data_IF_843869644188
#
_entry.id   IF_843869644188
#
_cell.length_a   1.000
_cell.length_b   1.000
_cell.length_c   1.000
_cell.angle_alpha   90.00
_cell.angle_beta   90.00
_cell.angle_gamma   90.00
#
_symmetry.space_group_name_H-M   'P 1'
#
loop_
_entity.id
_entity.type
_entity.pdbx_description
1 polymer ?
#
# COMPACT_ATOMS: atom_id res chain seq x y z
N UNK A 1 24.92 6.00 -63.30
CA UNK A 1 24.00 5.32 -62.57
C UNK A 1 23.99 5.38 -61.04
N UNK A 2 22.78 6.53 -60.56
CA UNK A 2 23.04 7.11 -58.96
C UNK A 2 21.85 6.32 -58.49
N UNK A 3 21.93 5.74 -57.53
CA UNK A 3 21.14 4.73 -56.32
C UNK A 3 20.44 5.59 -55.46
N UNK A 4 19.47 5.95 -55.91
CA UNK A 4 18.75 6.51 -54.52
C UNK A 4 18.63 5.62 -53.47
N UNK A 5 19.47 5.88 -52.23
CA UNK A 5 18.82 5.30 -51.08
C UNK A 5 17.59 5.87 -50.32
N UNK A 6 16.72 4.83 -50.89
CA UNK A 6 15.22 5.37 -49.88
C UNK A 6 16.08 5.58 -48.09
N UNK A 7 15.73 5.94 -47.53
CA UNK A 7 16.08 6.41 -46.34
C UNK A 7 14.33 5.71 -45.48
N UNK A 8 14.65 4.33 -45.52
CA UNK A 8 13.37 3.65 -44.75
C UNK A 8 13.09 4.91 -43.49
N UNK A 9 12.24 5.56 -43.15
CA UNK A 9 11.61 6.19 -42.20
C UNK A 9 11.71 5.21 -41.17
N UNK A 10 12.03 5.38 -39.99
CA UNK A 10 12.34 4.49 -38.68
C UNK A 10 10.70 4.57 -38.08
N UNK A 11 10.14 3.90 -37.95
CA UNK A 11 8.67 3.68 -37.47
C UNK A 11 8.45 4.99 -35.92
N UNK A 12 8.22 5.70 -36.24
CA UNK A 12 7.84 6.88 -34.87
C UNK A 12 7.02 5.78 -33.89
N UNK A 13 7.93 5.57 -33.25
CA UNK A 13 7.68 5.18 -31.78
C UNK A 13 6.65 5.90 -31.07
N UNK A 14 5.41 5.80 -31.16
CA UNK A 14 4.21 6.58 -30.36
C UNK A 14 4.36 6.67 -29.38
N UNK A 15 4.11 8.02 -28.96
CA UNK A 15 4.56 8.26 -27.57
C UNK A 15 3.29 8.73 -26.73
N UNK A 16 3.24 7.73 -25.79
CA UNK A 16 1.92 8.26 -24.85
C UNK A 16 1.72 9.47 -24.62
N UNK A 17 0.26 10.13 -24.90
CA UNK A 17 0.47 11.56 -24.95
C UNK A 17 0.49 11.83 -23.05
N UNK A 18 0.12 13.16 -22.97
CA UNK A 18 0.51 13.72 -21.36
C UNK A 18 -0.95 13.30 -20.93
N UNK A 19 -2.45 13.04 -21.67
CA UNK A 19 -3.68 13.29 -21.17
C UNK A 19 -3.90 11.33 -20.83
N UNK A 20 -2.81 10.89 -21.28
CA UNK A 20 -3.37 9.52 -20.73
C UNK A 20 -2.31 9.15 -19.60
N UNK A 21 -1.23 9.41 -19.60
CA UNK A 21 -0.20 9.84 -18.57
C UNK A 21 -0.98 10.23 -17.08
N UNK A 22 -1.65 11.49 -16.96
CA UNK A 22 -2.73 11.90 -16.38
C UNK A 22 -3.67 10.85 -15.97
N UNK A 23 -4.80 10.28 -16.91
CA UNK A 23 -5.50 9.62 -16.67
C UNK A 23 -5.43 8.33 -16.06
N UNK A 24 -3.94 7.26 -16.27
CA UNK A 24 -3.53 6.34 -15.66
C UNK A 24 -3.07 6.77 -13.87
N UNK A 25 -2.24 7.96 -13.85
CA UNK A 25 -1.93 8.57 -12.55
C UNK A 25 -2.98 8.75 -11.66
N UNK A 26 -4.37 9.20 -12.56
CA UNK A 26 -5.73 9.89 -11.47
C UNK A 26 -6.20 8.29 -11.13
N UNK A 27 -6.45 7.26 -12.10
CA UNK A 27 -6.08 6.07 -12.10
C UNK A 27 -5.60 4.87 -10.68
N UNK A 28 -4.36 5.46 -10.97
CA UNK A 28 -3.71 4.78 -9.63
C UNK A 28 -4.39 5.24 -8.23
N UNK A 29 -4.04 6.56 -7.95
CA UNK A 29 -4.49 7.40 -6.89
C UNK A 29 -5.97 7.00 -6.63
N UNK A 30 -7.00 7.30 -7.76
CA UNK A 30 -8.53 7.00 -7.22
C UNK A 30 -8.72 5.79 -6.68
N UNK A 31 -8.42 4.52 -7.22
CA UNK A 31 -8.27 3.32 -6.78
C UNK A 31 -7.72 2.68 -6.06
N UNK A 32 -6.41 3.11 -5.24
CA UNK A 32 -5.54 3.23 -4.11
C UNK A 32 -6.43 3.77 -2.89
N UNK A 33 -6.74 4.79 -3.00
CA UNK A 33 -7.49 5.85 -1.92
C UNK A 33 -8.49 4.64 -1.50
N UNK A 34 -9.42 3.92 -1.50
CA UNK A 34 -10.08 3.13 -1.41
C UNK A 34 -9.93 1.80 -0.05
N UNK A 35 -8.67 1.72 -0.31
CA UNK A 35 -7.90 1.38 0.21
C UNK A 35 -7.89 1.32 1.75
N UNK A 36 -7.98 3.39 2.20
CA UNK A 36 -7.40 3.76 2.38
C UNK A 36 -8.43 4.86 3.58
N UNK A 37 -10.06 4.74 3.07
CA UNK A 37 -10.83 5.61 3.42
C UNK A 37 -11.51 4.89 4.67
N UNK A 38 -11.60 4.13 4.93
CA UNK A 38 -12.15 3.65 6.40
C UNK A 38 -11.57 3.75 7.35
N UNK A 39 -10.02 3.33 7.25
CA UNK A 39 -9.08 3.58 8.14
C UNK A 39 -9.13 4.86 9.43
N UNK A 40 -9.74 6.08 9.02
CA UNK A 40 -10.04 7.01 9.91
C UNK A 40 -11.42 7.29 10.70
N UNK A 41 -12.04 6.46 9.89
CA UNK A 41 -13.55 6.16 10.01
C UNK A 41 -14.28 4.91 10.62
N UNK A 42 -13.38 4.23 11.02
CA UNK A 42 -13.32 2.93 11.51
C UNK A 42 -14.20 2.97 12.96
N UNK A 43 -13.70 4.05 13.72
CA UNK A 43 -14.54 3.83 14.96
C UNK A 43 -16.08 4.64 14.54
N UNK A 44 -16.26 5.61 14.31
CA UNK A 44 -17.58 5.87 13.31
C UNK A 44 -18.05 4.68 13.08
N UNK A 45 -17.87 4.14 12.23
CA UNK A 45 -18.44 2.83 11.35
C UNK A 45 -18.73 1.91 12.25
N UNK A 46 -17.63 1.52 13.19
CA UNK A 46 -17.89 0.47 14.45
C UNK A 46 -19.16 0.39 15.22
N UNK A 47 -18.87 2.09 15.40
CA UNK A 47 -20.19 2.28 16.95
C UNK A 47 -21.66 2.12 16.16
N UNK A 48 -21.63 2.40 14.62
CA UNK A 48 -23.24 2.28 13.82
C UNK A 48 -23.30 1.25 13.83
N UNK A 49 -22.43 0.29 13.47
CA UNK A 49 -22.73 -1.12 12.81
C UNK A 49 -22.83 -1.89 14.12
N UNK A 50 -23.16 -1.77 15.48
CA UNK A 50 -22.28 -2.51 16.15
C UNK A 50 -21.10 -2.95 16.95
N UNK A 51 -20.47 -3.04 15.76
CA UNK A 51 -18.47 -3.85 16.13
C UNK A 51 -18.36 -2.92 17.61
N UNK A 52 -16.87 -4.79 18.36
CA UNK A 52 -16.94 -4.11 19.47
C UNK A 52 -15.43 -3.45 19.24
N UNK A 53 -14.79 -2.92 20.01
CA UNK A 53 -13.69 -1.79 19.92
C UNK A 53 -12.63 -2.72 19.49
N UNK A 54 -12.86 -4.06 19.71
CA UNK A 54 -11.47 -5.00 18.95
C UNK A 54 -11.61 -5.36 17.92
N UNK A 55 -13.12 -5.67 17.48
CA UNK A 55 -13.50 -5.64 16.00
C UNK A 55 -13.41 -5.25 14.93
N UNK A 56 -13.30 -3.36 15.57
CA UNK A 56 -13.21 -2.40 14.74
C UNK A 56 -11.73 -2.55 13.96
N UNK A 57 -10.93 -3.10 14.02
CA UNK A 57 -9.73 -2.73 13.51
C UNK A 57 -9.86 -4.06 12.25
N UNK A 58 -10.84 -5.40 12.32
CA UNK A 58 -11.22 -6.17 11.71
C UNK A 58 -11.78 -5.09 9.61
N UNK A 59 -12.13 -3.81 9.95
CA UNK A 59 -12.39 -3.23 8.82
C UNK A 59 -10.97 -3.06 7.81
N UNK A 60 -10.05 -2.46 8.42
CA UNK A 60 -8.81 -2.22 7.74
C UNK A 60 -8.09 -3.80 7.38
N UNK A 61 -8.15 -4.86 8.29
CA UNK A 61 -7.79 -5.60 8.41
C UNK A 61 -8.07 -6.60 7.19
N UNK A 62 -9.76 -6.75 6.87
CA UNK A 62 -10.20 -7.48 5.92
C UNK A 62 -9.84 -6.42 4.49
N UNK A 63 -9.71 -5.56 4.45
CA UNK A 63 -9.35 -4.75 2.71
C UNK A 63 -7.72 -4.74 2.93
N UNK A 64 -7.19 -5.33 3.85
CA UNK A 64 -5.72 -5.37 3.85
C UNK A 64 -5.37 -7.43 3.17
N UNK A 65 -6.53 -7.85 3.75
CA UNK A 65 -6.15 -9.28 3.20
C UNK A 65 -6.70 -9.49 2.08
N UNK A 66 -7.90 -8.76 2.21
CA UNK A 66 -8.17 -8.69 0.30
C UNK A 66 -7.43 -8.53 -0.82
N UNK A 67 -6.70 -7.28 -0.24
CA UNK A 67 -5.71 -6.92 -1.16
C UNK A 67 -4.47 -7.87 -1.58
N UNK A 68 -4.18 -8.41 -0.75
CA UNK A 68 -2.92 -9.64 -0.87
C UNK A 68 -3.19 -10.60 -1.26
N UNK A 69 -4.78 -10.60 -1.67
CA UNK A 69 -5.11 -12.57 -2.14
C UNK A 69 -5.04 -11.47 -3.72
N UNK A 70 -5.49 -10.77 -3.66
CA UNK A 70 -6.10 -9.92 -5.07
C UNK A 70 -4.41 -9.83 -5.75
N UNK A 71 -3.17 -9.52 -5.01
CA UNK A 71 -1.98 -9.43 -5.62
C UNK A 71 -1.70 -11.25 -5.84
N UNK A 72 -2.13 -11.65 -5.15
CA UNK A 72 -1.50 -13.30 -5.01
C UNK A 72 -2.22 -13.86 -6.66
N UNK A 73 -3.81 -13.41 -6.38
CA UNK A 73 -4.62 -13.95 -7.39
C UNK A 73 -4.89 -13.51 -8.56
N UNK A 74 -5.35 -12.26 -8.56
CA UNK A 74 -5.93 -11.59 -9.94
C UNK A 74 -4.95 -11.09 -10.47
N UNK A 75 -3.81 -9.96 -9.92
CA UNK A 75 -2.38 -9.39 -10.15
C UNK A 75 -1.92 -10.21 -11.45
N UNK A 76 -1.59 -11.46 -11.15
CA UNK A 76 -1.16 -12.78 -12.22
C UNK A 76 -2.24 -13.04 -13.46
N UNK A 77 -3.03 -12.76 -13.16
CA UNK A 77 -4.39 -12.47 -14.38
C UNK A 77 -4.17 -11.38 -16.04
N UNK A 78 -3.07 -10.80 -15.27
CA UNK A 78 -2.79 -9.87 -16.09
C UNK A 78 -1.41 -10.15 -17.08
N UNK A 79 -1.29 -11.01 -17.04
CA UNK A 79 0.03 -11.85 -18.01
C UNK A 79 -0.69 -12.69 -18.75
N UNK A 80 -2.02 -12.95 -18.59
CA UNK A 80 -2.65 -13.83 -18.99
C UNK A 80 -3.90 -13.72 -20.08
N UNK A 81 -4.54 -12.36 -19.47
CA UNK A 81 -6.25 -12.28 -20.13
C UNK A 81 -5.64 -10.66 -20.69
N UNK A 82 -6.28 -9.83 -21.33
CA UNK A 82 -6.89 -8.87 -22.09
C UNK A 82 -7.04 -7.94 -20.88
N UNK A 83 -6.17 -7.18 -20.73
CA UNK A 83 -5.74 -6.00 -19.99
C UNK A 83 -6.53 -5.19 -19.77
N UNK A 84 -7.38 -4.58 -20.48
CA UNK A 84 -8.09 -3.20 -20.55
C UNK A 84 -9.33 -3.91 -19.92
N UNK A 85 -10.10 -5.22 -20.39
CA UNK A 85 -11.20 -5.55 -19.82
C UNK A 85 -11.01 -6.09 -17.95
N UNK A 86 -9.66 -6.93 -18.19
CA UNK A 86 -9.18 -7.17 -16.45
C UNK A 86 -9.43 -6.36 -15.90
N UNK A 87 -8.30 -4.98 -15.94
CA UNK A 87 -8.86 -3.52 -15.34
C UNK A 87 -10.00 -2.99 -14.76
N UNK A 88 -10.71 -2.84 -16.00
CA UNK A 88 -12.23 -2.36 -15.84
C UNK A 88 -13.23 -3.21 -15.18
N UNK A 89 -13.18 -4.53 -15.26
CA UNK A 89 -13.57 -5.35 -14.76
C UNK A 89 -13.17 -5.27 -13.25
N UNK A 90 -12.08 -5.22 -12.54
CA UNK A 90 -11.59 -5.57 -11.17
C UNK A 90 -11.91 -3.99 -10.75
N UNK A 91 -12.12 -2.58 -11.87
CA UNK A 91 -12.93 -1.64 -10.95
C UNK A 91 -14.19 -1.49 -10.68
N UNK A 92 -14.84 -2.33 -12.03
CA UNK A 92 -16.51 -2.31 -11.97
C UNK A 92 -16.41 -3.27 -10.74
N UNK A 93 -15.91 -4.03 -10.20
CA UNK A 93 -16.09 -4.85 -8.85
C UNK A 93 -16.03 -3.85 -7.46
N UNK A 94 -14.99 -3.22 -7.71
CA UNK A 94 -15.16 -1.73 -7.01
C UNK A 94 -16.09 -1.18 -6.71
N UNK A 95 -16.48 -0.38 -7.66
CA UNK A 95 -18.18 -0.27 -7.50
C UNK A 95 -18.82 -1.03 -7.02
N UNK A 96 -19.20 -2.49 -7.24
CA UNK A 96 -20.03 -3.04 -6.64
C UNK A 96 -19.66 -3.37 -5.31
N UNK A 97 -18.57 -3.39 -4.76
CA UNK A 97 -17.77 -3.19 -3.45
C UNK A 97 -18.28 -1.91 -2.32
N UNK A 98 -18.10 -1.02 -2.88
CA UNK A 98 -18.32 0.17 -2.31
C UNK A 98 -19.69 0.96 -1.73
N UNK A 99 -20.48 0.42 -3.48
CA UNK A 99 -22.03 0.52 -3.05
C UNK A 99 -22.63 -0.48 -1.74
N UNK A 100 -21.92 -1.68 -2.09
CA UNK A 100 -22.24 -2.50 -0.72
C UNK A 100 -21.99 -2.32 0.38
N UNK A 101 -20.86 -2.11 0.60
CA UNK A 101 -20.31 -1.25 1.90
C UNK A 101 -21.15 0.04 2.50
N UNK A 102 -21.53 0.76 1.42
CA UNK A 102 -21.99 1.34 1.78
C UNK A 102 -24.14 1.91 2.37
N UNK A 103 -24.78 0.78 1.82
CA UNK A 103 -25.91 -0.15 1.85
C UNK A 103 -25.44 -1.09 2.77
N UNK A 104 -24.49 -1.99 3.75
CA UNK A 104 -24.45 -2.45 4.62
C UNK A 104 -25.45 -2.09 5.78
N UNK A 105 -26.51 -3.06 6.01
CA UNK A 105 -27.12 -2.71 7.20
C UNK A 105 -26.54 -2.91 9.07
N UNK A 106 -25.50 -3.75 8.86
CA UNK A 106 -24.88 -4.21 9.86
C UNK A 106 -23.35 -4.82 9.50
N UNK A 107 -22.98 -5.07 10.75
CA UNK A 107 -21.38 -5.49 10.18
C UNK A 107 -20.83 -6.63 9.48
N UNK A 108 -21.54 -7.77 9.59
CA UNK A 108 -20.70 -9.06 8.71
C UNK A 108 -21.04 -8.48 7.22
N UNK A 109 -21.89 -8.05 6.64
CA UNK A 109 -22.01 -7.55 4.90
C UNK A 109 -21.30 -6.11 4.84
N UNK A 110 -21.18 -5.75 5.73
CA UNK A 110 -20.16 -4.17 5.85
C UNK A 110 -18.42 -4.80 5.35
N UNK A 111 -18.20 -5.57 6.24
CA UNK A 111 -16.79 -6.65 5.93
C UNK A 111 -16.23 -7.55 4.98
N UNK A 112 -17.64 -7.84 5.01
CA UNK A 112 -17.62 -8.65 3.20
C UNK A 112 -17.21 -7.71 2.23
N UNK A 113 -17.83 -6.58 2.23
CA UNK A 113 -17.97 -5.36 1.16
C UNK A 113 -16.38 -5.37 1.37
N UNK A 114 -15.71 -4.81 2.46
CA UNK A 114 -14.53 -4.07 2.57
C UNK A 114 -13.44 -5.38 2.15
N UNK A 115 -13.94 -6.31 2.30
CA UNK A 115 -12.68 -7.31 2.09
C UNK A 115 -12.79 -7.27 0.35
N UNK A 116 -13.71 -7.18 -0.25
CA UNK A 116 -14.11 -7.18 -1.76
C UNK A 116 -13.40 -5.58 -2.24
N UNK A 117 -13.58 -4.78 -1.43
CA UNK A 117 -12.65 -3.27 -1.94
C UNK A 117 -11.24 -3.94 -2.24
N UNK A 118 -10.74 -4.30 -1.34
CA UNK A 118 -9.86 -4.79 -0.73
C UNK A 118 -9.15 -5.53 -2.28
N UNK A 119 -9.92 -6.80 -2.59
CA UNK A 119 -9.67 -7.72 -3.65
C UNK A 119 -9.58 -6.88 -4.91
N UNK A 120 -9.97 -5.87 -5.25
CA UNK A 120 -10.63 -4.72 -6.45
C UNK A 120 -9.51 -4.20 -6.50
N UNK A 121 -8.70 -3.52 -5.27
CA UNK A 121 -8.21 -2.03 -5.55
C UNK A 121 -6.67 -2.71 -5.87
N UNK A 122 -6.59 -3.64 -6.20
CA UNK A 122 -5.34 -4.74 -6.80
C UNK A 122 -5.40 -4.12 -8.79
N UNK A 123 -6.76 -3.26 -9.06
CA UNK A 123 -6.29 -2.48 -10.18
C UNK A 123 -5.26 -1.62 -10.41
N UNK A 124 -4.45 -1.26 -9.47
CA UNK A 124 -3.20 -0.09 -9.46
C UNK A 124 -1.81 -1.16 -9.74
N UNK A 125 -1.95 -2.20 -9.23
CA UNK A 125 -0.57 -3.33 -10.05
C UNK A 125 -0.78 -3.62 -11.17
N UNK A 126 -1.93 -3.30 -12.06
CA UNK A 126 -2.08 -3.63 -14.06
C UNK A 126 -1.61 -2.34 -14.31
N UNK A 127 -2.47 -1.18 -14.18
CA UNK A 127 -1.93 0.08 -14.29
C UNK A 127 -0.66 0.39 -14.40
N UNK A 128 -0.15 -0.29 -13.67
CA UNK A 128 1.72 0.39 -13.26
C UNK A 128 2.18 -0.37 -14.55
N UNK A 129 2.57 -1.70 -14.76
CA UNK A 129 2.97 -2.39 -15.78
C UNK A 129 2.60 -1.67 -16.91
N UNK A 130 1.16 -1.98 -16.94
CA UNK A 130 0.40 -1.21 -18.55
C UNK A 130 1.32 -0.64 -18.68
N UNK A 131 0.76 1.27 -18.32
CA UNK A 131 1.62 2.21 -18.77
C UNK A 131 3.27 2.15 -19.21
N UNK A 132 4.05 1.42 -17.91
CA UNK A 132 5.51 0.79 -18.69
C UNK A 132 5.44 0.31 -20.45
N UNK A 133 4.32 -0.28 -20.36
CA UNK A 133 4.53 -1.47 -21.61
C UNK A 133 4.07 -0.51 -22.82
N UNK A 134 3.08 0.81 -22.71
CA UNK A 134 2.58 1.52 -23.80
C UNK A 134 3.55 2.87 -24.14
N UNK A 135 5.10 2.34 -23.14
CA UNK A 135 6.38 3.25 -23.18
C UNK A 135 7.45 3.40 -23.84
N UNK A 136 7.84 3.99 -24.61
CA UNK A 136 9.43 3.56 -25.42
C UNK A 136 10.47 3.59 -24.26
N UNK A 137 11.32 2.74 -24.30
CA UNK A 137 12.23 2.63 -23.29
C UNK A 137 12.89 3.45 -22.54
N UNK A 138 13.02 4.77 -23.80
CA UNK A 138 13.67 5.90 -23.70
C UNK A 138 12.71 6.79 -22.46
N UNK A 139 11.67 6.90 -22.80
CA UNK A 139 10.86 7.57 -22.04
C UNK A 139 9.90 6.82 -20.41
N UNK A 140 10.17 5.33 -20.48
CA UNK A 140 9.34 4.76 -19.52
C UNK A 140 10.04 4.95 -18.03
N UNK A 141 10.81 5.18 -17.42
CA UNK A 141 10.98 5.77 -16.32
C UNK A 141 10.42 6.83 -15.57
N UNK A 142 10.31 7.86 -16.47
CA UNK A 142 9.70 9.36 -16.47
C UNK A 142 8.01 8.75 -16.01
N UNK A 143 7.76 8.13 -17.32
CA UNK A 143 6.27 7.93 -17.12
C UNK A 143 5.67 7.11 -16.22
N UNK A 144 6.34 6.20 -15.64
CA UNK A 144 6.13 5.40 -14.70
C UNK A 144 6.22 6.18 -13.42
N UNK A 145 7.31 6.92 -13.53
CA UNK A 145 7.34 7.90 -12.40
C UNK A 145 5.67 9.11 -11.73
N UNK A 146 5.54 9.25 -13.07
CA UNK A 146 4.51 10.09 -13.12
C UNK A 146 3.09 9.35 -12.48
N UNK A 147 2.67 8.56 -13.28
CA UNK A 147 1.78 7.49 -12.78
C UNK A 147 1.91 6.83 -11.21
N UNK A 148 2.67 6.34 -10.86
CA UNK A 148 3.28 6.40 -9.32
C UNK A 148 3.21 7.47 -8.48
N UNK A 149 3.78 8.61 -8.92
CA UNK A 149 3.18 10.15 -8.32
C UNK A 149 1.64 10.27 -8.28
N UNK A 150 0.98 10.26 -9.14
CA UNK A 150 -0.81 9.58 -9.04
C UNK A 150 -0.90 8.68 -7.86
N UNK A 151 -0.41 8.01 -7.92
CA UNK A 151 -0.70 6.34 -6.95
C UNK A 151 -0.36 7.48 -5.79
N UNK A 152 0.95 7.51 -5.33
CA UNK A 152 0.85 8.18 -3.69
C UNK A 152 0.12 9.42 -3.35
N UNK A 153 -0.19 10.37 -4.49
CA UNK A 153 -1.07 11.53 -4.03
C UNK A 153 -2.31 11.01 -3.48
N UNK A 154 -2.97 9.92 -4.17
CA UNK A 154 -3.95 9.28 -3.31
C UNK A 154 -3.79 8.54 -2.45
N UNK A 155 -3.14 7.81 -2.18
CA UNK A 155 -2.73 7.35 -0.92
C UNK A 155 -2.65 8.36 0.64
N UNK A 156 -1.54 9.43 -0.15
CA UNK A 156 -1.60 10.37 1.65
C UNK A 156 -3.32 11.08 1.29
N UNK A 157 -3.70 11.54 0.20
CA UNK A 157 -4.96 12.15 0.41
C UNK A 157 -5.93 11.91 1.10
N UNK A 158 -6.05 10.30 0.77
CA UNK A 158 -7.44 9.78 0.92
C UNK A 158 -7.74 9.51 2.59
N UNK A 159 -7.05 9.75 3.39
CA UNK A 159 -7.33 9.74 4.35
C UNK A 159 -7.82 10.78 4.78
N UNK A 160 -6.87 12.39 4.73
CA UNK A 160 -8.00 13.23 5.10
C UNK A 160 -9.16 13.71 4.52
N UNK A 161 -8.66 13.40 3.28
CA UNK A 161 -10.45 13.70 2.28
C UNK A 161 -11.41 12.74 3.12
N UNK A 162 -11.51 11.51 3.13
CA UNK A 162 -12.43 10.63 3.89
C UNK A 162 -12.95 11.15 5.22
N UNK A 163 -11.89 11.59 6.02
CA UNK A 163 -12.52 12.48 7.19
C UNK A 163 -13.04 13.23 7.12
N UNK A 164 -12.43 14.65 6.10
CA UNK A 164 -13.27 15.41 6.00
C UNK A 164 -15.00 15.54 5.21
N UNK A 165 -14.47 14.99 4.49
CA UNK A 165 -15.99 14.36 3.25
C UNK A 165 -16.97 13.82 4.30
N UNK A 166 -16.52 12.85 5.43
CA UNK A 166 -17.69 12.41 6.24
C UNK A 166 -18.52 13.38 7.30
N UNK A 167 -17.58 14.41 7.38
CA UNK A 167 -18.73 15.56 8.27
C UNK A 167 -19.76 16.22 7.54
N UNK A 168 -19.53 16.01 6.37
CA UNK A 168 -20.66 16.71 5.08
C UNK A 168 -21.45 15.63 4.87
N UNK A 169 -21.37 14.26 4.70
CA UNK A 169 -22.01 13.42 3.84
C UNK A 169 -21.99 11.98 4.48
N UNK A 170 -21.72 11.64 5.72
CA UNK A 170 -21.53 10.66 6.72
C UNK A 170 -20.40 9.52 5.89
N UNK A 171 -20.15 8.96 6.50
CA UNK A 171 -19.39 7.73 5.98
C UNK A 171 -19.86 6.93 4.89
N UNK A 172 -21.24 6.31 4.81
CA UNK A 172 -21.88 6.01 4.05
C UNK A 172 -21.64 6.51 2.29
N UNK A 173 -21.68 8.31 2.67
CA UNK A 173 -21.37 8.84 1.80
C UNK A 173 -19.95 9.19 0.79
N UNK A 174 -19.02 8.92 1.70
CA UNK A 174 -18.24 8.41 1.46
C UNK A 174 -17.87 7.29 0.24
N UNK A 175 -18.33 6.21 0.66
CA UNK A 175 -18.19 5.22 -0.50
C UNK A 175 -19.36 5.43 -1.33
N UNK A 176 -20.06 5.92 -1.03
CA UNK A 176 -21.16 6.44 -2.55
C UNK A 176 -20.53 7.15 -3.17
N UNK A 177 -19.66 7.94 -2.58
CA UNK A 177 -18.79 9.48 -3.73
C UNK A 177 -18.02 8.77 -4.24
N UNK A 178 -17.48 7.59 -3.53
CA UNK A 178 -15.91 6.58 -4.08
C UNK A 178 -16.46 6.12 -4.90
N UNK A 179 -17.69 5.07 -5.24
CA UNK A 179 -18.41 4.32 -6.41
C UNK A 179 -18.81 5.43 -7.49
N UNK A 180 -19.41 6.60 -7.47
CA UNK A 180 -19.58 7.22 -8.43
C UNK A 180 -18.28 7.64 -9.01
N UNK A 181 -17.34 8.06 -8.70
CA UNK A 181 -15.70 8.46 -9.08
C UNK A 181 -15.27 6.67 -9.76
N UNK A 182 -15.86 6.01 -9.19
CA UNK A 182 -15.10 4.36 -10.12
C UNK A 182 -16.24 4.38 -11.23
N UNK A 183 -17.03 4.35 -11.08
CA UNK A 183 -18.29 4.31 -12.29
C UNK A 183 -17.40 5.23 -13.32
N UNK A 184 -17.19 6.44 -12.94
CA UNK A 184 -16.58 7.36 -14.37
C UNK A 184 -15.43 7.04 -14.74
N UNK A 185 -14.25 6.61 -13.50
CA UNK A 185 -12.94 5.93 -14.09
C UNK A 185 -13.09 4.63 -14.76
N UNK A 186 -14.19 4.00 -14.37
CA UNK A 186 -14.31 2.60 -15.04
C UNK A 186 -15.04 3.32 -16.78
N UNK A 187 -15.62 4.28 -17.01
CA UNK A 187 -16.42 4.17 -17.95
C UNK A 187 -14.68 4.79 -18.55
N UNK A 188 -14.09 5.74 -18.65
CA UNK A 188 -13.26 6.53 -19.20
C UNK A 188 -12.73 5.79 -19.41
N UNK A 189 -11.88 4.79 -18.76
CA UNK A 189 -10.75 3.38 -18.82
C UNK A 189 -11.25 2.47 -19.89
N UNK A 190 -12.52 2.03 -19.80
CA UNK A 190 -13.33 1.26 -20.95
C UNK A 190 -12.66 1.71 -22.31
N UNK A 191 -13.30 3.47 -22.36
CA UNK A 191 -13.24 4.10 -23.67
C UNK A 191 -11.40 4.17 -24.26
N UNK A 192 -11.04 4.22 -23.29
CA UNK A 192 -9.27 4.98 -23.62
C UNK A 192 -8.63 4.46 -23.29
N UNK A 193 -8.60 3.76 -22.89
CA UNK A 193 -7.23 2.26 -22.78
C UNK A 193 -7.30 0.99 -24.25
N UNK A 194 -6.03 1.82 -24.76
CA UNK A 194 -5.80 0.02 -26.07
C UNK A 194 -5.99 -1.07 -25.16
N UNK A 195 -6.56 -2.16 -26.24
CA UNK A 195 -6.23 -3.55 -25.75
C UNK A 195 -5.50 -3.61 -26.13
N UNK A 196 -5.19 -4.38 -25.18
CA UNK A 196 -3.62 -5.76 -24.75
C UNK A 196 -3.97 -6.84 -24.29
N UNK A 197 -3.87 -8.08 -25.74
CA UNK A 197 -3.62 -9.36 -25.73
C UNK A 197 -2.16 -9.64 -25.02
N UNK A 198 -1.84 -9.95 -23.74
CA UNK A 198 -0.66 -10.49 -23.49
C UNK A 198 0.07 -11.83 -24.47
N UNK A 199 0.71 -12.01 -24.33
CA UNK A 199 1.58 -13.38 -25.45
C UNK A 199 1.43 -14.03 -23.94
N UNK A 200 0.94 -14.88 -23.52
CA UNK A 200 0.61 -15.70 -22.51
C UNK A 200 1.85 -17.30 -22.70
N UNK A 201 2.78 -16.92 -21.82
CA UNK A 201 4.10 -17.81 -21.86
C UNK A 201 3.96 -18.99 -21.43
N UNK A 202 2.77 -18.88 -20.29
CA UNK A 202 2.79 -20.12 -18.64
C UNK A 202 1.57 -19.86 -19.11
N UNK A 203 0.65 -20.91 -18.05
CA UNK A 203 -0.96 -21.19 -17.86
C UNK A 203 -0.84 -20.64 -16.07
N UNK A 204 -1.87 -20.14 -16.20
CA UNK A 204 -2.06 -19.54 -14.41
C UNK A 204 -1.37 -20.18 -13.58
N UNK A 205 -1.84 -21.78 -13.18
CA UNK A 205 -1.07 -22.90 -12.35
C UNK A 205 -0.02 -22.49 -12.05
N UNK A 206 1.20 -22.40 -13.03
CA UNK A 206 2.63 -22.48 -13.50
C UNK A 206 2.90 -21.26 -12.64
N UNK A 207 2.39 -19.90 -13.45
CA UNK A 207 2.51 -19.06 -12.79
C UNK A 207 2.33 -18.74 -10.90
N UNK A 208 1.31 -19.35 -10.78
CA UNK A 208 1.13 -19.56 -9.17
C UNK A 208 2.60 -20.05 -8.56
N UNK A 209 2.41 -21.68 -9.20
CA UNK A 209 3.38 -22.53 -8.51
C UNK A 209 4.80 -21.52 -8.85
N UNK A 210 5.17 -21.13 -9.69
CA UNK A 210 6.55 -20.27 -9.64
C UNK A 210 6.73 -19.05 -8.63
N UNK A 211 5.39 -18.45 -8.02
CA UNK A 211 5.56 -17.67 -7.25
C UNK A 211 5.70 -18.44 -5.89
N UNK A 212 4.96 -19.41 -5.28
CA UNK A 212 5.42 -20.35 -4.37
C UNK A 212 6.55 -20.94 -4.30
N UNK A 213 7.53 -21.11 -5.43
CA UNK A 213 8.67 -21.53 -5.29
C UNK A 213 9.39 -20.52 -5.16
N UNK A 214 9.25 -19.29 -5.80
CA UNK A 214 10.05 -18.39 -5.12
C UNK A 214 10.34 -17.74 -3.48
N UNK A 215 8.59 -17.53 -2.72
CA UNK A 215 8.26 -17.53 -1.63
C UNK A 215 9.51 -18.69 -0.67
N UNK A 216 9.56 -19.66 -1.15
CA UNK A 216 10.47 -21.16 -0.29
C UNK A 216 11.16 -21.17 -0.51
N UNK A 217 12.22 -20.74 -1.78
CA UNK A 217 13.05 -20.96 -2.07
C UNK A 217 14.59 -19.62 -2.15
N UNK A 218 13.73 -18.65 -2.05
CA UNK A 218 14.37 -16.70 -2.20
C UNK A 218 14.87 -16.64 -0.65
N UNK A 219 15.64 -16.53 0.12
CA UNK A 219 16.77 -16.30 1.38
C UNK A 219 15.80 -14.72 1.55
N UNK A 220 16.39 -13.85 0.34
CA UNK A 220 16.35 -12.50 0.11
C UNK A 220 15.31 -11.99 0.38
N UNK A 221 13.93 -12.78 -0.59
CA UNK A 221 13.19 -12.11 -0.63
C UNK A 221 11.93 -13.01 0.65
N UNK A 222 12.32 -13.87 1.37
CA UNK A 222 11.52 -14.08 2.60
C UNK A 222 12.26 -13.27 3.66
N UNK A 223 13.38 -12.83 3.96
CA UNK A 223 14.30 -12.04 4.96
C UNK A 223 13.58 -10.70 4.22
N UNK A 224 13.69 -10.07 3.71
CA UNK A 224 12.89 -8.10 3.32
C UNK A 224 11.57 -8.77 2.97
N UNK A 225 10.78 -9.40 2.92
CA UNK A 225 9.52 -10.09 3.10
C UNK A 225 9.03 -9.54 4.52
N UNK A 226 9.45 -10.30 5.06
CA UNK A 226 9.29 -10.75 6.75
C UNK A 226 10.03 -9.22 7.84
N UNK A 227 10.97 -8.38 7.13
CA UNK A 227 11.04 -7.19 7.52
C UNK A 227 9.99 -5.95 7.28
N UNK A 228 9.48 -5.68 5.79
CA UNK A 228 8.39 -5.29 5.73
C UNK A 228 7.13 -5.95 5.89
N UNK A 229 6.67 -7.04 5.88
CA UNK A 229 5.50 -7.29 7.23
C UNK A 229 5.46 -6.64 8.09
N UNK A 230 6.56 -6.54 9.12
CA UNK A 230 6.76 -6.34 10.65
C UNK A 230 6.35 -4.40 10.33
N UNK A 231 7.02 -3.94 9.97
CA UNK A 231 7.05 -2.69 9.47
C UNK A 231 5.87 -2.25 9.26
N UNK A 232 4.85 -2.74 8.14
CA UNK A 232 3.85 -2.49 7.67
C UNK A 232 2.91 -3.04 8.67
N UNK A 233 2.63 -3.68 9.38
CA UNK A 233 2.14 -4.11 10.50
C UNK A 233 2.08 -2.84 12.03
N UNK A 234 3.61 -2.66 12.09
CA UNK A 234 3.02 -1.10 13.05
C UNK A 234 2.60 -0.03 12.51
N UNK A 235 2.98 0.25 11.57
CA UNK A 235 2.12 1.46 10.49
C UNK A 235 1.03 1.01 10.62
N UNK A 236 0.07 0.15 9.87
CA UNK A 236 -1.46 -0.33 9.82
C UNK A 236 -1.63 -0.45 11.48
N UNK A 237 -0.73 -0.98 12.16
CA UNK A 237 -1.36 -0.92 13.72
C UNK A 237 -1.33 0.30 14.01
N UNK A 238 -0.57 1.83 14.24
CA UNK A 238 -0.69 2.97 14.36
C UNK A 238 -1.64 3.60 13.98
N UNK A 239 -1.87 3.39 12.01
CA UNK A 239 -2.75 4.36 11.72
C UNK A 239 -4.28 3.76 11.79
N UNK A 240 -4.56 2.74 12.13
CA UNK A 240 -5.84 2.20 12.53
C UNK A 240 -6.36 2.53 14.08
N UNK A 241 -5.08 2.45 15.15
CA UNK A 241 -5.47 2.91 16.71
C UNK A 241 -5.54 4.25 16.68
N UNK A 242 -4.79 4.78 15.79
CA UNK A 242 -4.72 6.61 16.40
C UNK A 242 -5.86 7.51 16.23
N UNK A 243 -6.98 7.19 15.28
CA UNK A 243 -7.82 7.57 15.37
C UNK A 243 -9.15 7.58 16.01
N UNK A 244 -8.81 6.32 16.68
CA UNK A 244 -9.63 6.23 17.82
C UNK A 244 -8.86 6.51 19.24
N UNK A 245 -7.89 6.44 19.70
CA UNK A 245 -7.46 7.65 20.48
C UNK A 245 -7.28 8.59 20.30
N UNK A 246 -7.48 9.68 19.19
CA UNK A 246 -7.65 10.99 18.94
C UNK A 246 -9.23 11.88 19.27
N UNK A 247 -9.97 10.57 18.59
CA UNK A 247 -11.41 10.72 19.49
C UNK A 247 -11.46 10.18 20.27
N UNK A 248 -11.24 9.73 21.29
CA UNK A 248 -11.06 9.39 22.22
C UNK A 248 -11.12 10.49 23.79
N UNK A 249 -11.53 9.71 24.97
CA UNK A 249 -11.69 10.83 26.23
C UNK A 249 -10.57 11.70 26.53
N UNK A 250 -9.53 11.39 26.03
CA UNK A 250 -7.67 12.17 26.12
C UNK A 250 -7.75 13.37 25.24
N UNK A 251 -8.46 13.15 24.06
CA UNK A 251 -7.96 14.40 23.58
C UNK A 251 -9.56 15.11 22.66
N UNK A 252 -10.45 14.37 22.22
CA UNK A 252 -11.67 14.59 22.11
C UNK A 252 -12.05 15.16 20.51
N UNK A 253 -10.93 14.92 19.52
CA UNK A 253 -10.61 15.59 18.64
C UNK A 253 -11.83 14.85 17.33
N UNK A 254 -12.35 16.17 16.60
CA UNK A 254 -13.13 16.08 15.40
C UNK A 254 -12.71 15.39 14.51
N UNK A 255 -13.21 14.69 13.56
CA UNK A 255 -13.02 14.13 12.14
C UNK A 255 -11.82 15.52 11.23
N UNK A 256 -12.00 16.73 11.73
CA UNK A 256 -11.76 17.68 10.82
C UNK A 256 -10.07 17.68 11.41
N UNK A 257 -10.27 17.82 12.61
CA UNK A 257 -8.75 17.65 13.42
C UNK A 257 -8.29 16.24 12.93
N UNK A 258 -8.77 15.30 13.19
CA UNK A 258 -7.97 13.78 12.92
C UNK A 258 -7.50 13.86 11.22
N UNK A 259 -8.52 14.68 10.45
CA UNK A 259 -7.73 14.77 8.98
C UNK A 259 -6.45 15.61 9.01
N UNK A 260 -6.59 16.76 9.77
CA UNK A 260 -5.27 17.49 9.90
C UNK A 260 -4.42 16.37 10.42
N UNK A 261 -4.07 15.80 11.11
CA UNK A 261 -3.00 14.92 11.80
C UNK A 261 -2.91 13.66 11.15
N UNK A 262 -3.37 13.25 9.91
CA UNK A 262 -3.62 12.42 8.86
C UNK A 262 -2.40 13.06 7.91
N UNK A 263 -2.45 14.19 7.66
CA UNK A 263 -1.43 14.85 6.49
C UNK A 263 -0.21 14.69 7.28
N UNK A 264 0.11 14.44 8.55
CA UNK A 264 1.34 13.97 8.69
C UNK A 264 2.08 12.54 8.16
N UNK A 265 0.92 12.11 7.87
CA UNK A 265 1.19 10.43 6.84
C UNK A 265 1.81 10.98 5.53
N UNK A 266 1.97 12.01 5.06
CA UNK A 266 2.37 12.87 3.84
C UNK A 266 3.98 12.22 3.98
N UNK A 267 4.71 12.56 4.77
CA UNK A 267 6.25 12.99 4.94
C UNK A 267 6.75 11.53 4.50
N UNK A 268 5.76 10.19 4.05
CA UNK A 268 6.50 8.95 3.97
C UNK A 268 6.57 9.44 2.34
N UNK A 269 5.90 10.38 1.69
CA UNK A 269 6.38 10.50 0.23
C UNK A 269 7.90 11.01 -0.39
N UNK A 270 8.32 12.05 0.87
CA UNK A 270 10.21 12.45 1.37
C UNK A 270 10.94 11.20 1.29
N UNK A 271 10.60 10.36 1.88
CA UNK A 271 11.52 8.75 2.21
C UNK A 271 11.67 8.22 0.62
N UNK A 272 11.20 8.03 -0.15
CA UNK A 272 11.20 7.40 -1.24
C UNK A 272 12.74 7.59 -2.46
N UNK A 273 12.74 9.05 -2.92
CA UNK A 273 14.02 9.54 -3.05
C UNK A 273 15.16 9.46 -2.37
N UNK A 274 15.17 9.74 -0.99
CA UNK A 274 15.81 9.45 0.05
C UNK A 274 16.86 7.95 0.07
N UNK A 275 15.69 6.92 0.47
CA UNK A 275 16.06 5.62 0.58
C UNK A 275 16.69 5.26 -0.76
N UNK A 276 16.40 5.68 -2.32
CA UNK A 276 16.71 5.27 -3.14
C UNK A 276 18.25 5.73 -3.13
N UNK A 277 19.01 6.87 -3.12
CA UNK A 277 19.83 7.88 -3.05
C UNK A 277 21.11 6.88 -2.14
N UNK A 278 20.17 6.24 -1.16
CA UNK A 278 21.04 5.75 -0.10
C UNK A 278 21.54 4.27 -0.46
N UNK A 279 20.41 3.35 -1.34
CA UNK A 279 20.77 2.54 -2.24
C UNK A 279 21.60 2.70 -3.39
N UNK A 280 21.87 3.69 -3.95
CA UNK A 280 22.79 3.92 -4.82
C UNK A 280 24.17 3.95 -4.42
N UNK A 281 24.01 4.44 -3.36
CA UNK A 281 25.68 4.60 -2.64
C UNK A 281 26.09 3.14 -2.15
N UNK A 282 24.87 1.99 -2.23
CA UNK A 282 25.61 1.06 -1.52
C UNK A 282 25.76 0.74 0.20
N UNK A 283 24.39 1.64 0.86
CA UNK A 283 23.94 2.28 2.38
C UNK A 283 22.86 1.14 2.65
N UNK A 284 22.73 -0.02 2.11
CA UNK A 284 21.40 -0.33 2.16
C UNK A 284 21.14 -1.02 3.58
N UNK A 285 21.93 -2.05 4.10
CA UNK A 285 22.54 -2.39 5.52
C UNK A 285 22.35 -1.24 6.63
N UNK A 286 23.11 -0.18 6.24
CA UNK A 286 22.82 0.66 7.63
C UNK A 286 21.61 1.69 7.13
N UNK A 287 21.19 1.96 5.98
CA UNK A 287 19.42 2.63 5.90
C UNK A 287 18.26 1.97 6.59
N UNK A 288 18.61 0.17 6.31
CA UNK A 288 17.55 -0.65 6.91
C UNK A 288 17.50 -0.93 8.52
N UNK A 289 19.00 -0.72 8.91
CA UNK A 289 19.17 -0.67 10.32
C UNK A 289 18.20 0.45 10.63
N UNK A 290 18.83 2.02 10.20
CA UNK A 290 18.29 3.17 10.59
C UNK A 290 16.49 3.72 10.42
N UNK A 291 15.71 2.90 9.48
CA UNK A 291 14.79 2.55 9.44
C UNK A 291 13.69 1.91 10.35
N UNK A 292 14.27 0.43 10.97
CA UNK A 292 13.42 -0.26 11.49
C UNK A 292 14.25 0.64 13.21
N UNK A 293 15.19 0.67 13.43
CA UNK A 293 15.05 1.52 14.79
C UNK A 293 14.37 3.15 15.09
N UNK A 294 14.51 4.04 13.84
CA UNK A 294 13.69 4.87 13.74
C UNK A 294 11.58 4.50 14.09
N UNK A 295 11.36 3.25 13.14
CA UNK A 295 9.86 2.88 13.61
C UNK A 295 9.66 2.41 14.94
N UNK A 296 10.60 1.49 15.56
CA UNK A 296 10.41 1.67 16.87
C UNK A 296 10.44 3.17 17.91
N UNK A 297 11.13 3.61 18.02
CA UNK A 297 11.63 4.66 18.38
C UNK A 297 10.20 5.81 18.03
N UNK A 298 9.80 5.32 17.46
CA UNK A 298 8.52 6.70 16.84
C UNK A 298 7.09 6.26 17.81
N UNK A 299 7.45 5.08 18.11
CA UNK A 299 6.53 4.45 19.21
C UNK A 299 6.89 4.69 20.90
N UNK A 300 8.20 4.78 20.99
CA UNK A 300 8.44 5.34 22.14
C UNK A 300 8.67 6.77 22.72
N UNK A 301 8.42 7.45 21.43
CA UNK A 301 7.96 9.11 21.21
C UNK A 301 6.90 9.28 22.24
N UNK A 302 5.94 8.37 21.85
CA UNK A 302 4.49 8.72 21.98
C UNK A 302 4.35 8.58 23.94
N UNK A 303 5.26 8.08 24.54
CA UNK A 303 5.39 8.02 25.98
C UNK A 303 6.18 9.14 27.28
N UNK A 304 6.94 10.02 26.14
CA UNK A 304 6.97 11.27 26.79
C UNK A 304 6.66 11.80 27.78
N UNK A 305 5.16 12.02 26.65
CA UNK A 305 4.43 13.43 27.40
C UNK A 305 3.19 12.57 28.26
N UNK A 306 2.37 12.85 28.82
CA UNK A 306 0.85 13.30 29.68
C UNK A 306 0.22 13.27 28.68
N UNK A 307 -0.60 12.06 28.33
CA UNK A 307 -2.12 12.52 27.48
C UNK A 307 -2.68 13.20 27.41
N UNK A 308 -3.39 13.87 26.39
CA UNK A 308 -4.12 14.81 26.24
C UNK A 308 -3.84 16.38 26.68
N UNK A 309 -2.17 16.23 26.43
CA UNK A 309 -1.53 17.64 26.33
C UNK A 309 -1.43 17.89 24.65
N UNK A 310 -1.23 19.03 24.24
CA UNK A 310 -0.59 19.62 23.29
C UNK A 310 0.75 18.91 22.86
N UNK A 311 1.71 18.74 24.17
CA UNK A 311 2.92 17.68 23.63
C UNK A 311 2.80 16.74 23.21
N UNK A 312 1.72 15.98 23.52
CA UNK A 312 1.53 14.59 23.66
C UNK A 312 0.87 14.66 22.02
N UNK A 313 0.20 15.41 21.66
CA UNK A 313 0.08 15.02 20.18
C UNK A 313 1.02 16.00 19.33
N UNK A 314 1.49 17.07 20.04
CA UNK A 314 2.85 17.00 18.79
C UNK A 314 3.86 15.97 18.43
N UNK A 315 4.12 15.21 19.72
CA UNK A 315 5.09 14.30 19.52
C UNK A 315 4.12 12.55 18.95
N UNK A 316 2.92 12.64 18.85
CA UNK A 316 2.06 11.86 18.24
C UNK A 316 2.08 11.94 16.95
N UNK A 317 2.41 13.53 16.26
CA UNK A 317 2.31 14.10 14.80
C UNK A 317 4.05 13.50 14.39
N UNK A 318 5.11 13.85 15.71
CA UNK A 318 6.40 13.24 15.14
C UNK A 318 6.41 11.81 14.59
N UNK A 319 5.92 10.79 15.62
CA UNK A 319 5.83 9.62 15.34
C UNK A 319 5.10 9.24 14.10
N UNK A 320 4.06 9.94 13.46
CA UNK A 320 3.40 9.61 12.63
C UNK A 320 4.23 9.54 11.17
N UNK A 321 5.06 10.55 11.18
CA UNK A 321 6.23 11.38 10.05
C UNK A 321 7.16 10.23 10.60
N UNK A 322 7.58 9.56 11.09
CA UNK A 322 9.16 8.98 11.53
C UNK A 322 8.39 7.84 11.33
N UNK A 323 7.41 7.26 11.53
CA UNK A 323 6.82 5.99 11.19
C UNK A 323 6.98 5.71 9.51
N UNK A 324 6.04 6.53 9.33
CA UNK A 324 5.87 6.68 7.80
C UNK A 324 7.13 6.72 6.41
N UNK A 325 8.07 8.04 7.38
CA UNK A 325 9.15 7.87 6.74
C UNK A 325 10.30 6.16 6.86
N UNK A 326 10.22 5.97 7.72
CA UNK A 326 10.82 4.52 8.15
C UNK A 326 10.38 3.32 7.30
N UNK A 327 8.80 3.43 7.55
CA UNK A 327 8.10 1.83 6.81
C UNK A 327 8.78 1.97 5.23
N UNK A 328 8.19 3.70 4.62
CA UNK A 328 8.45 3.72 3.12
C UNK A 328 10.07 4.01 2.84
N UNK A 329 11.14 4.36 3.60
CA UNK A 329 12.82 3.42 3.52
C UNK A 329 12.70 2.18 3.12
N UNK A 330 11.96 1.71 4.59
CA UNK A 330 12.18 0.11 4.34
C UNK A 330 11.88 -0.88 2.95
N UNK A 331 10.42 -0.13 2.49
CA UNK A 331 9.97 -0.67 1.18
C UNK A 331 10.81 -0.55 0.25
N UNK A 332 11.29 0.58 -0.46
CA UNK A 332 12.19 0.60 -1.09
C UNK A 332 13.56 0.06 -1.39
N UNK A 333 13.91 -0.01 -0.05
CA UNK A 333 15.48 -1.13 -0.33
C UNK A 333 15.17 -1.92 -0.22
N UNK A 334 14.12 -2.88 0.33
CA UNK A 334 13.47 -4.55 0.33
C UNK A 334 13.15 -4.39 -1.13
N UNK A 335 12.59 -3.64 -1.77
CA UNK A 335 11.70 -3.96 -3.42
C UNK A 335 13.25 -3.57 -4.51
N UNK A 336 14.29 -2.62 -3.82
CA UNK A 336 15.25 -2.67 -4.94
C UNK A 336 16.59 -4.58 -4.52
N UNK A 337 16.37 -4.53 -3.12
CA UNK A 337 17.05 -6.13 -3.34
C UNK A 337 16.32 -7.03 -3.80
N UNK A 338 15.61 -7.18 -3.88
CA UNK A 338 14.85 -8.40 -4.62
C UNK A 338 14.84 -8.42 -5.88
N UNK A 339 14.73 -7.10 -6.63
CA UNK A 339 15.01 -6.67 -8.29
C UNK A 339 15.76 -7.02 -8.63
N UNK A 340 17.06 -7.27 -7.75
CA UNK A 340 18.27 -7.10 -8.46
C UNK A 340 18.59 -8.45 -9.01
N UNK A 341 17.38 -9.93 -8.41
CA UNK A 341 17.98 -10.96 -8.22
C UNK A 341 17.32 -11.50 -9.84
N UNK A 342 16.76 -10.55 -10.87
CA UNK A 342 16.75 -10.80 -12.05
C UNK A 342 15.19 -10.12 -12.70
N UNK A 343 15.48 -9.66 -13.91
CA UNK A 343 14.42 -8.88 -14.65
C UNK A 343 13.34 -9.64 -14.97
N UNK A 344 13.37 -10.84 -14.95
CA UNK A 344 12.34 -11.86 -15.48
C UNK A 344 11.48 -12.32 -14.60
N UNK A 345 12.18 -12.24 -13.10
CA UNK A 345 11.17 -11.79 -11.74
C UNK A 345 10.60 -11.32 -11.54
N UNK A 346 10.94 -10.43 -11.58
CA UNK A 346 10.73 -8.93 -10.58
C UNK A 346 8.85 -8.46 -10.91
N UNK A 347 7.99 -9.37 -11.64
CA UNK A 347 6.88 -9.35 -11.41
C UNK A 347 6.31 -9.99 -10.69
N UNK A 348 6.85 -11.38 -10.38
CA UNK A 348 6.00 -12.79 -9.11
C UNK A 348 7.24 -11.92 -7.96
N UNK A 349 8.29 -11.69 -7.78
CA UNK A 349 9.02 -11.08 -6.79
C UNK A 349 8.14 -10.52 -6.37
N UNK A 350 7.92 -9.29 -6.50
CA UNK A 350 6.81 -7.85 -6.43
C UNK A 350 5.98 -8.63 -5.71
N UNK A 351 4.93 -9.10 -6.36
CA UNK A 351 3.68 -10.01 -6.11
C UNK A 351 3.94 -10.46 -4.39
N UNK A 352 4.45 -11.71 -4.45
CA UNK A 352 4.95 -12.71 -3.02
C UNK A 352 5.19 -11.45 -2.11
N UNK A 353 6.17 -10.14 -2.48
CA UNK A 353 6.84 -9.64 -1.53
C UNK A 353 5.58 -8.32 -0.67
N UNK A 354 5.31 -7.90 -1.90
CA UNK A 354 3.63 -7.10 -1.54
C UNK A 354 2.62 -7.88 -1.07
N UNK A 355 2.14 -9.17 -1.42
CA UNK A 355 1.24 -9.82 -0.84
C UNK A 355 1.94 -10.24 0.75
N UNK A 356 3.08 -10.01 1.25
CA UNK A 356 3.48 -10.33 2.83
C UNK A 356 3.23 -9.21 3.67
N UNK A 357 3.51 -8.55 2.65
CA UNK A 357 3.77 -6.74 3.54
C UNK A 357 2.34 -6.50 3.46
N UNK A 358 1.08 -6.68 3.07
CA UNK A 358 -0.49 -6.25 3.03
C UNK A 358 -0.94 -7.43 4.22
N UNK A 359 -0.28 -8.93 4.17
CA UNK A 359 -0.57 -9.99 5.79
C UNK A 359 -0.09 -9.41 6.36
N UNK A 360 0.75 -8.43 6.75
CA UNK A 360 1.44 -7.87 8.31
C UNK A 360 0.83 -6.65 8.29
N UNK A 361 0.38 -6.01 7.39
CA UNK A 361 -0.34 -4.91 8.10
C UNK A 361 -2.04 -4.89 8.44
N UNK A 362 -2.09 -6.44 7.63
CA UNK A 362 -3.96 -6.90 7.90
C UNK A 362 -3.29 -7.62 9.38
N UNK A 363 -2.34 -8.21 9.85
CA UNK A 363 -2.22 -8.89 11.47
C UNK A 363 -1.98 -7.58 12.40
N UNK A 364 -1.23 -6.31 11.99
CA UNK A 364 -0.88 -5.38 12.56
C UNK A 364 -2.18 -4.42 12.89
N UNK A 365 -3.36 -4.52 12.17
CA UNK A 365 -4.38 -3.97 12.58
C UNK A 365 -5.37 -4.46 13.37
N UNK A 366 -5.62 -6.07 13.11
CA UNK A 366 -6.03 -6.69 13.58
C UNK A 366 -5.75 -7.06 15.61
N UNK A 367 -4.40 -6.86 15.32
CA UNK A 367 -3.24 -6.92 16.92
C UNK A 367 -3.92 -5.46 17.48
N UNK A 368 -3.93 -4.20 16.82
CA UNK A 368 -3.90 -3.26 16.63
C UNK A 368 -5.36 -3.21 18.01
N UNK A 369 -6.31 -3.05 16.94
CA UNK A 369 -7.72 -2.99 17.29
C UNK A 369 -7.81 -3.81 18.83
N UNK A 370 -7.48 -5.30 18.85
CA UNK A 370 -7.21 -5.79 20.16
C UNK A 370 -6.72 -5.61 21.29
N UNK A 371 -5.23 -4.98 20.68
CA UNK A 371 -4.65 -4.03 21.93
C UNK A 371 -5.21 -2.93 22.71
N UNK A 372 -5.63 -2.05 21.33
CA UNK A 372 -6.26 -0.72 21.81
C UNK A 372 -7.64 -0.75 22.94
N UNK A 373 -8.50 -1.85 22.34
CA UNK A 373 -9.79 -2.46 23.45
C UNK A 373 -9.37 -2.88 24.82
N UNK A 374 -8.06 -3.48 24.77
CA UNK A 374 -7.59 -4.45 26.03
C UNK A 374 -6.94 -3.29 27.12
N UNK A 375 -6.41 -2.16 26.66
CA UNK A 375 -5.24 -1.75 27.53
C UNK A 375 -4.79 0.24 27.16
N UNK A 376 -5.99 0.26 25.73
CA UNK A 376 -6.06 1.37 24.87
C UNK A 376 -4.95 2.01 24.64
N UNK A 377 -4.46 3.39 24.49
CA UNK A 377 -2.86 3.68 23.60
C UNK A 377 -1.91 2.96 24.30
N UNK A 378 -1.44 2.65 25.71
CA UNK A 378 -0.34 2.30 25.98
C UNK A 378 -0.21 0.80 25.81
N UNK A 379 -1.37 -0.27 25.33
CA UNK A 379 -1.05 -1.67 25.33
C UNK A 379 -1.00 -1.89 23.19
N UNK A 380 -1.65 -0.89 22.54
CA UNK A 380 -1.39 -0.69 21.43
C UNK A 380 -0.19 -0.18 20.63
N UNK A 381 0.64 0.66 21.64
CA UNK A 381 1.45 1.09 21.56
C UNK A 381 2.74 0.48 21.68
N UNK A 382 2.58 -0.12 22.75
CA UNK A 382 3.97 -0.87 23.83
C UNK A 382 3.72 -2.65 22.45
N UNK A 383 2.65 -3.03 21.47
CA UNK A 383 2.66 -4.11 20.74
C UNK A 383 3.17 -3.30 19.29
N UNK A 384 3.15 -2.18 18.85
CA UNK A 384 3.70 -1.46 17.21
C UNK A 384 5.10 -1.33 17.95
N UNK A 385 5.56 -1.15 19.16
CA UNK A 385 6.90 -1.13 19.53
C UNK A 385 7.54 -2.37 18.78
N UNK A 386 6.96 -3.42 19.34
CA UNK A 386 7.65 -5.33 19.39
C UNK A 386 7.99 -5.22 17.83
N UNK A 387 6.99 -4.90 17.07
CA UNK A 387 7.12 -5.17 15.55
C UNK A 387 8.24 -4.73 14.65
N UNK A 388 8.74 -3.78 14.72
CA UNK A 388 9.69 -3.15 14.07
C UNK A 388 11.18 -3.50 15.49
N UNK A 389 11.21 -4.23 16.44
CA UNK A 389 11.97 -4.43 17.52
C UNK A 389 12.35 -5.82 16.63
N UNK A 390 10.83 -6.71 16.36
CA UNK A 390 11.43 -8.03 16.01
C UNK A 390 11.65 -7.75 15.05
N UNK A 391 11.78 -7.39 14.18
CA UNK A 391 12.04 -7.03 12.67
C UNK A 391 13.56 -6.79 13.25
N UNK A 392 13.95 -5.95 13.85
CA UNK A 392 15.29 -5.56 13.64
C UNK A 392 16.53 -7.01 14.28
N UNK A 393 15.92 -7.54 15.38
CA UNK A 393 16.07 -9.25 15.87
C UNK A 393 16.82 -9.90 14.91
N UNK A 394 15.42 -9.64 13.72
CA UNK A 394 16.00 -11.34 12.55
C UNK A 394 16.70 -10.12 11.67
N UNK A 395 16.78 -8.97 11.63
CA UNK A 395 18.05 -8.51 10.80
C UNK A 395 19.15 -8.49 11.21
N UNK A 396 19.32 -8.23 12.94
CA UNK A 396 21.00 -8.77 13.13
C UNK A 396 21.55 -10.03 12.60
N UNK A 397 20.64 -10.61 12.38
CA UNK A 397 20.91 -12.39 11.93
C UNK A 397 21.57 -12.33 11.05
N UNK A 398 21.39 -11.31 9.57
CA UNK A 398 21.99 -11.34 8.40
C UNK A 398 23.41 -11.39 8.28
N UNK A 399 23.89 -10.15 9.06
CA UNK A 399 25.52 -9.88 9.35
C UNK A 399 26.50 -11.35 10.30
N UNK A 400 25.61 -12.37 10.45
CA UNK A 400 25.92 -12.77 11.55
C UNK A 400 26.28 -14.24 10.01
N UNK A 401 25.10 -14.24 9.41
CA UNK A 401 25.20 -15.62 8.15
C UNK A 401 26.23 -15.17 7.07
N UNK A 402 26.86 -14.41 7.05
CA UNK A 402 27.73 -13.61 5.94
C UNK A 402 29.47 -13.89 6.27
N UNK A 403 29.25 -13.48 7.34
CA UNK A 403 30.76 -13.89 7.89
C UNK A 403 30.85 -15.48 8.47
N UNK A 404 29.60 -15.97 8.59
CA UNK A 404 29.70 -17.75 8.80
C UNK A 404 29.95 -18.11 7.57
N UNK A 405 29.58 -17.67 6.18
CA UNK A 405 30.02 -18.38 5.21
C UNK A 405 31.19 -17.67 4.69
N UNK A 406 31.77 -17.20 4.68
CA UNK A 406 33.32 -16.26 4.72
C UNK A 406 33.87 -17.10 5.15
N UNK A 407 33.69 -17.74 6.69
CA UNK A 407 34.73 -18.45 7.88
C UNK A 407 34.56 -19.79 7.08
N UNK A 408 33.80 -20.43 6.24
CA UNK A 408 33.98 -21.98 5.74
C UNK A 408 34.00 -22.06 4.12
N UNK A 409 35.17 -20.69 3.77
CA UNK A 409 35.25 -21.11 1.87
C UNK A 409 36.40 -20.32 2.19
#
# INVERSE_FOLDING_TARGET
MTSTVVDAAKPQEETISSAMIFLLASACGLVAANLYYAQPLAGVIGAELGLSSAATGLIVTLTQIGYGLGLLFVVPLGDLVENRRLIVATVGTAVLALIAAALAPHAAPFLAAVFLVGISSVAVQMIVPFAAHMTPHATRGRVVGNVMSGLMVGIMLARPVSSVLSEFVSWRGVFLLSAAVMVVLALVLYRLLPQRVPDAKLPYRSLLASMGHLARNTPILQRRSAYQAAMFGAFSLFWTTTPLYLSGPAFRLTQGEIALFALAGAAGAIAAPIAGRMADRGWTWGATLFALVTAAVSFLITHIASEGTHLSLALLVLAAITLDFAVTTNLVLGQRAIFALGAEYRSRLNGVFMATFFMGGALGSALGGWAYASGQWAAASWLGFALPVMALGFFLTEGRSEKRALKLG
#
